data_IF_113364712829
#
_entry.id   IF_113364712829
#
_cell.length_a   1.000
_cell.length_b   1.000
_cell.length_c   1.000
_cell.angle_alpha   90.00
_cell.angle_beta   90.00
_cell.angle_gamma   90.00
#
_symmetry.space_group_name_H-M   'P 1'
#
loop_
_entity.id
_entity.type
_entity.pdbx_description
1 polymer ?
#
# COMPACT_ATOMS: atom_id res chain seq x y z
N UNK A 1 10.13 -14.80 -19.92
CA UNK A 1 10.03 -14.64 -18.48
C UNK A 1 9.79 -15.51 -17.75
N UNK A 2 9.86 -15.89 -16.56
CA UNK A 2 9.72 -17.25 -15.58
C UNK A 2 7.93 -17.39 -15.89
N UNK A 3 7.38 -18.42 -15.91
CA UNK A 3 6.34 -18.58 -15.68
C UNK A 3 6.08 -18.48 -14.35
N UNK A 4 6.31 -18.59 -13.47
CA UNK A 4 6.17 -18.73 -11.97
C UNK A 4 6.22 -16.87 -11.31
N UNK A 5 7.15 -16.50 -12.12
CA UNK A 5 7.42 -14.91 -11.86
C UNK A 5 6.35 -14.30 -12.39
N UNK A 6 5.88 -15.13 -13.93
CA UNK A 6 4.66 -13.77 -13.77
C UNK A 6 3.32 -13.82 -13.14
N UNK A 7 3.36 -15.30 -12.88
CA UNK A 7 2.00 -15.35 -11.72
C UNK A 7 2.21 -14.79 -11.00
N UNK A 8 2.96 -14.84 -10.46
CA UNK A 8 3.45 -14.15 -9.00
C UNK A 8 3.43 -12.10 -8.87
N UNK A 9 3.95 -11.75 -10.09
CA UNK A 9 3.47 -10.66 -10.51
C UNK A 9 1.98 -9.94 -10.89
N UNK A 10 1.03 -11.06 -11.75
CA UNK A 10 0.25 -10.63 -12.13
C UNK A 10 -1.02 -11.51 -10.74
N UNK A 11 -0.82 -11.99 -9.85
CA UNK A 11 -1.17 -11.83 -8.85
C UNK A 11 -1.19 -10.54 -7.46
N UNK A 12 -0.27 -10.06 -7.77
CA UNK A 12 0.15 -8.95 -7.04
C UNK A 12 -0.46 -7.73 -7.47
N UNK A 13 -0.69 -7.74 -8.96
CA UNK A 13 -1.59 -6.57 -9.61
C UNK A 13 -2.60 -6.59 -9.50
N UNK A 14 -3.05 -8.22 -9.41
CA UNK A 14 -5.02 -8.00 -8.85
C UNK A 14 -4.77 -8.02 -7.74
N UNK A 15 -4.47 -7.91 -6.70
CA UNK A 15 -4.65 -7.83 -5.32
C UNK A 15 -4.35 -6.69 -5.30
N UNK A 16 -3.72 -5.18 -5.72
CA UNK A 16 -3.35 -4.06 -6.05
C UNK A 16 -4.66 -3.38 -6.43
N UNK A 17 -5.46 -3.99 -7.81
CA UNK A 17 -6.59 -3.21 -8.35
C UNK A 17 -7.66 -3.82 -7.36
N UNK A 18 -7.96 -4.81 -6.52
CA UNK A 18 -8.73 -5.06 -5.79
C UNK A 18 -8.77 -3.87 -4.32
N UNK A 19 -7.47 -3.40 -3.88
CA UNK A 19 -7.19 -2.54 -3.04
C UNK A 19 -7.86 -1.33 -4.15
N UNK A 20 -7.75 -1.05 -4.84
CA UNK A 20 -8.11 0.11 -5.44
C UNK A 20 -9.66 0.36 -5.89
N UNK A 21 -10.52 -0.54 -6.13
CA UNK A 21 -11.49 -0.87 -6.17
C UNK A 21 -12.21 -0.21 -4.53
N UNK A 22 -11.64 -1.09 -3.32
CA UNK A 22 -12.26 -0.62 -2.66
C UNK A 22 -11.83 0.98 -1.52
N UNK A 23 -10.78 1.53 -2.30
CA UNK A 23 -10.46 2.94 -2.02
C UNK A 23 -11.35 3.56 -2.94
N UNK A 24 -11.40 3.45 -4.04
CA UNK A 24 -12.58 4.32 -4.50
C UNK A 24 -13.90 4.53 -4.33
N UNK A 25 -14.21 3.10 -3.48
CA UNK A 25 -15.66 3.02 -3.52
C UNK A 25 -16.45 3.48 -1.82
N UNK A 26 -15.28 4.32 -1.28
CA UNK A 26 -15.19 4.85 0.17
C UNK A 26 -15.05 6.43 0.11
N UNK A 27 -15.55 7.24 1.22
CA UNK A 27 -15.51 8.54 1.36
C UNK A 27 -14.40 9.07 2.02
N UNK A 28 -14.01 10.01 2.22
CA UNK A 28 -12.93 10.23 3.13
C UNK A 28 -13.78 10.62 4.92
N UNK A 29 -14.84 10.72 5.04
CA UNK A 29 -15.19 10.65 6.04
C UNK A 29 -15.42 9.19 6.47
N UNK A 30 -15.09 7.91 5.77
CA UNK A 30 -14.92 6.77 6.17
C UNK A 30 -13.71 6.41 6.68
N UNK A 31 -13.20 7.17 6.75
CA UNK A 31 -11.17 6.64 7.02
C UNK A 31 -11.05 6.97 8.42
N UNK A 32 -12.15 7.63 8.79
CA UNK A 32 -12.21 8.19 10.86
C UNK A 32 -13.56 6.90 11.09
N UNK A 33 -13.75 6.11 10.67
CA UNK A 33 -14.70 5.32 11.19
C UNK A 33 -13.70 3.85 11.82
N UNK A 34 -13.93 3.28 12.42
CA UNK A 34 -13.37 2.41 13.64
C UNK A 34 -14.41 1.24 14.06
N UNK A 35 -14.43 -0.17 14.39
CA UNK A 35 -14.81 -1.18 14.89
C UNK A 35 -14.76 -1.25 16.79
N UNK A 36 -13.78 -0.39 17.04
CA UNK A 36 -13.10 -0.33 18.38
C UNK A 36 -12.32 0.57 18.39
N UNK A 37 -13.20 1.35 19.59
CA UNK A 37 -12.60 2.48 20.69
C UNK A 37 -11.13 1.88 21.43
N UNK A 38 -10.59 0.73 21.91
CA UNK A 38 -9.68 0.24 22.15
C UNK A 38 -8.52 -0.30 21.90
N UNK A 39 -8.35 -0.14 20.50
CA UNK A 39 -7.82 -0.20 19.76
C UNK A 39 -7.69 -0.73 18.60
N UNK A 40 -7.02 -0.93 17.59
CA UNK A 40 -7.21 -1.57 16.12
C UNK A 40 -7.17 -0.67 14.93
N UNK A 41 -7.17 0.85 15.28
CA UNK A 41 -7.27 2.21 14.44
C UNK A 41 -8.52 2.36 13.69
N UNK A 42 -8.33 3.37 12.91
CA UNK A 42 -9.68 3.78 12.30
C UNK A 42 -9.47 2.92 10.57
N UNK A 43 -10.33 3.20 10.03
CA UNK A 43 -10.13 2.74 8.51
C UNK A 43 -9.11 3.36 7.77
N UNK A 44 -9.04 4.53 8.21
CA UNK A 44 -7.57 5.41 7.34
C UNK A 44 -6.30 4.48 7.83
N UNK A 45 -6.33 4.11 9.26
CA UNK A 45 -5.02 3.66 9.88
C UNK A 45 -4.53 2.33 9.38
N UNK A 46 -5.79 1.57 8.91
CA UNK A 46 -5.43 0.63 8.66
C UNK A 46 -4.63 0.42 6.78
N UNK A 47 -5.35 1.20 6.01
CA UNK A 47 -4.89 1.53 4.92
C UNK A 47 -3.52 2.27 4.74
N UNK A 48 -3.35 3.04 5.62
CA UNK A 48 -1.66 3.46 6.14
C UNK A 48 -0.97 2.12 6.08
N UNK A 49 -1.27 1.57 7.37
CA UNK A 49 -0.40 0.76 7.60
C UNK A 49 -0.03 -0.80 6.29
N UNK A 50 -1.01 -0.55 5.49
CA UNK A 50 -0.97 -1.42 4.78
C UNK A 50 0.26 -0.84 3.37
N UNK A 51 0.56 0.50 3.46
CA UNK A 51 0.93 1.60 2.80
C UNK A 51 2.25 0.64 3.20
N UNK A 52 2.65 1.37 4.52
CA UNK A 52 3.93 1.58 4.88
C UNK A 52 4.61 -0.35 5.20
N UNK A 53 3.67 -1.05 5.06
CA UNK A 53 4.36 -2.46 5.26
C UNK A 53 4.85 -2.87 3.83
N UNK A 54 4.39 -1.97 2.67
CA UNK A 54 5.46 -2.24 1.70
C UNK A 54 6.37 -1.13 1.76
N UNK A 55 6.47 -0.11 1.86
CA UNK A 55 7.55 0.40 1.98
C UNK A 55 8.66 0.10 2.89
N UNK A 56 8.76 -0.87 3.69
CA UNK A 56 9.47 -1.53 4.94
C UNK A 56 9.85 -2.77 4.14
N UNK A 57 9.00 -3.18 3.37
CA UNK A 57 9.58 -4.14 2.26
C UNK A 57 10.92 -3.90 1.04
N UNK A 58 10.26 -2.80 0.73
CA UNK A 58 11.02 -2.19 0.03
C UNK A 58 12.43 -1.89 0.07
N UNK A 59 12.06 -0.79 1.12
CA UNK A 59 13.49 0.06 2.25
C UNK A 59 14.64 -1.29 2.26
N UNK A 60 13.99 -2.87 2.60
CA UNK A 60 15.12 -3.59 2.77
C UNK A 60 15.43 -4.36 2.34
N UNK A 61 14.81 -3.78 0.66
CA UNK A 61 14.99 -4.80 -0.42
C UNK A 61 16.29 -4.11 -0.92
N UNK A 62 16.16 -2.52 -1.43
CA UNK A 62 16.60 -1.47 -1.96
C UNK A 62 16.50 -0.34 -1.31
N UNK A 63 17.18 0.28 -0.57
CA UNK A 63 16.76 1.77 -0.01
C UNK A 63 16.62 2.92 -0.61
N UNK A 64 17.46 2.61 -2.32
CA UNK A 64 16.87 3.86 -2.85
C UNK A 64 15.92 3.89 -3.69
N UNK A 65 15.05 2.35 -3.87
CA UNK A 65 13.78 2.49 -3.80
C UNK A 65 12.62 3.40 -3.49
N UNK A 66 13.01 3.68 -2.50
CA UNK A 66 12.13 4.35 -1.62
C UNK A 66 12.95 5.64 -0.78
N UNK A 67 13.71 6.34 -1.86
CA UNK A 67 14.58 7.65 -0.92
C UNK A 67 13.35 8.76 -1.23
N UNK A 68 12.54 8.52 -2.08
CA UNK A 68 11.61 9.76 -2.26
C UNK A 68 9.97 9.18 -1.61
N UNK A 69 9.78 8.58 -1.33
CA UNK A 69 9.34 7.78 -0.27
C UNK A 69 8.96 7.86 1.24
N UNK A 70 7.80 8.35 1.92
CA UNK A 70 7.83 8.69 3.27
C UNK A 70 6.46 7.48 3.97
N UNK A 71 6.59 7.44 5.10
CA UNK A 71 5.72 6.22 6.15
C UNK A 71 4.85 7.30 6.19
N UNK A 72 3.28 7.17 6.10
CA UNK A 72 2.54 7.72 7.16
C UNK A 72 1.86 7.70 8.94
N UNK A 73 2.41 8.54 9.48
CA UNK A 73 1.94 8.17 10.92
C UNK A 73 0.71 8.05 11.21
N UNK A 74 0.43 7.72 12.19
CA UNK A 74 -0.69 7.40 13.01
C UNK A 74 -1.25 8.65 13.10
N UNK A 75 -0.49 9.85 13.35
CA UNK A 75 -1.24 11.64 13.65
C UNK A 75 -1.41 11.75 12.24
N UNK A 76 -1.24 11.55 11.19
CA UNK A 76 -1.31 12.01 9.55
C UNK A 76 -2.49 12.05 9.56
N UNK A 77 -3.05 13.08 8.88
CA UNK A 77 -4.36 13.36 8.31
C UNK A 77 -4.63 12.63 6.90
N UNK A 78 -5.63 11.68 6.67
CA UNK A 78 -5.58 10.90 5.66
C UNK A 78 -6.55 11.21 4.46
N UNK A 79 -6.18 11.01 3.05
CA UNK A 79 -7.33 11.12 2.53
C UNK A 79 -7.13 9.83 1.12
N UNK A 80 -8.50 9.85 0.86
CA UNK A 80 -8.74 8.94 -0.14
C UNK A 80 -7.67 8.50 -1.42
N UNK A 81 -7.72 10.08 -2.19
CA UNK A 81 -6.26 10.31 -2.64
C UNK A 81 -5.17 10.22 -3.07
N UNK A 82 -4.62 10.63 -1.52
CA UNK A 82 -3.29 10.29 -0.44
C UNK A 82 -2.92 8.58 -0.72
N UNK A 83 -4.18 8.00 -0.66
CA UNK A 83 -3.53 6.58 0.25
C UNK A 83 -4.00 5.91 -1.69
N UNK A 84 -4.43 6.08 -1.87
CA UNK A 84 -4.39 5.72 -3.78
C UNK A 84 -3.02 6.11 -4.37
N UNK A 85 -2.32 7.08 -4.30
CA UNK A 85 -1.57 7.72 -4.76
C UNK A 85 -0.14 6.87 -3.98
N UNK A 86 0.15 6.90 -2.61
CA UNK A 86 0.83 6.24 -2.36
C UNK A 86 1.04 4.90 -2.33
N UNK A 87 -0.21 3.86 -1.90
CA UNK A 87 -0.62 2.77 -2.71
C UNK A 87 0.26 2.16 -4.61
N UNK A 88 -0.92 3.16 -5.45
CA UNK A 88 -0.17 3.12 -6.37
C UNK A 88 1.13 2.89 -6.63
N UNK A 89 1.95 3.87 -6.17
CA UNK A 89 3.48 4.31 -6.80
C UNK A 89 4.14 3.28 -5.82
N UNK A 90 3.94 2.63 -4.39
CA UNK A 90 4.01 1.41 -3.79
C UNK A 90 3.84 0.28 -4.35
N UNK A 91 2.77 0.07 -5.12
CA UNK A 91 2.52 -1.35 -6.15
C UNK A 91 3.66 -1.54 -7.47
N UNK A 92 4.10 -0.02 -7.93
CA UNK A 92 4.48 -0.63 -8.97
C UNK A 92 6.33 -0.44 -8.41
N UNK A 93 6.58 -0.32 -7.51
CA UNK A 93 8.29 -0.46 -6.95
C UNK A 93 7.83 -2.14 -6.25
N UNK A 94 7.22 -2.61 -5.92
CA UNK A 94 7.15 -4.11 -5.72
C UNK A 94 7.06 -4.87 -6.58
N UNK A 95 6.39 -4.15 -7.73
CA UNK A 95 6.52 -4.75 -8.93
C UNK A 95 7.88 -4.70 -10.01
N UNK A 96 8.50 -3.96 -9.41
CA UNK A 96 10.38 -3.85 -9.90
C UNK A 96 11.22 -4.75 -9.44
N UNK A 97 10.22 -4.48 -7.98
CA UNK A 97 11.66 -5.77 -7.05
C UNK A 97 11.32 -7.01 -7.31
N UNK A 98 9.81 -7.29 -8.09
CA UNK A 98 9.77 -8.90 -8.13
C UNK A 98 9.93 -9.26 -9.53
N UNK A 99 10.29 -8.34 -10.33
CA UNK A 99 10.89 -8.29 -11.70
C UNK A 99 12.63 -8.13 -11.68
N UNK A 100 13.31 -7.62 -10.27
CA UNK A 100 14.90 -8.22 -10.43
C UNK A 100 15.03 -9.62 -9.73
N UNK A 101 13.84 -9.71 -8.92
CA UNK A 101 14.22 -11.20 -7.65
C UNK A 101 14.74 -11.07 -6.84
N UNK A 102 13.87 -11.32 -5.46
CA UNK A 102 14.25 -11.29 -4.47
C UNK A 102 15.31 -11.47 -3.77
#
# INVERSE_FOLDING_TARGET
MDFIKDQIIDTWLINHRTNLLLLNSITNEALDLTTSKRGGGTIGHQLAHMYNVRFWKLERFNKNLVSELHTIKASDKKSITMLIDCHSESAALISEMLTEGF
#
